data_IF_604678692769
#
_entry.id   IF_604678692769
#
_cell.length_a   1.000
_cell.length_b   1.000
_cell.length_c   1.000
_cell.angle_alpha   90.00
_cell.angle_beta   90.00
_cell.angle_gamma   90.00
#
_symmetry.space_group_name_H-M   'P 1'
#
loop_
_entity.id
_entity.type
_entity.pdbx_description
1 polymer ?
#
# COMPACT_ATOMS: atom_id res chain seq x y z
N UNK A 1 8.93 8.18 -40.67
CA UNK A 1 7.00 7.73 -40.35
C UNK A 1 7.62 6.29 -39.13
N UNK A 2 7.32 7.43 -37.94
CA UNK A 2 6.88 6.75 -36.74
C UNK A 2 7.04 5.48 -36.87
N UNK A 3 7.58 4.77 -35.66
CA UNK A 3 7.01 4.10 -34.30
C UNK A 3 8.20 3.42 -33.09
N UNK A 4 8.46 4.22 -32.25
CA UNK A 4 8.96 3.67 -30.86
C UNK A 4 8.93 2.26 -30.75
N UNK A 5 9.46 1.63 -30.13
CA UNK A 5 9.76 -0.01 -29.47
C UNK A 5 10.18 0.12 -28.24
N UNK A 6 8.59 -0.43 -26.97
CA UNK A 6 8.69 -0.04 -25.52
C UNK A 6 9.78 -0.12 -24.80
N UNK A 7 10.11 0.42 -24.10
CA UNK A 7 10.90 -0.07 -22.80
C UNK A 7 10.32 -0.61 -21.68
N UNK A 8 10.55 -1.40 -22.01
CA UNK A 8 9.83 -2.84 -20.87
C UNK A 8 11.05 -2.49 -19.28
N UNK A 9 11.26 -1.66 -18.75
CA UNK A 9 11.76 -1.50 -17.55
C UNK A 9 11.48 -2.61 -16.78
N UNK A 10 11.94 -3.95 -16.40
CA UNK A 10 11.78 -5.25 -15.39
C UNK A 10 11.82 -4.19 -14.27
N UNK A 11 10.87 -4.29 -13.40
CA UNK A 11 11.11 -3.86 -12.22
C UNK A 11 11.26 -4.87 -11.18
N UNK A 12 12.54 -5.46 -10.95
CA UNK A 12 12.80 -6.75 -9.83
C UNK A 12 12.09 -6.27 -8.31
N UNK A 13 11.20 -6.69 -7.78
CA UNK A 13 11.45 -7.12 -6.43
C UNK A 13 11.86 -7.95 -6.13
N UNK A 14 12.73 -8.16 -5.68
CA UNK A 14 13.07 -9.75 -5.28
C UNK A 14 13.50 -9.08 -3.57
N UNK A 15 12.09 -10.20 -2.73
CA UNK A 15 11.96 -10.34 -1.82
C UNK A 15 11.68 -11.40 -0.87
N UNK A 16 12.93 -11.81 -0.52
CA UNK A 16 13.20 -13.66 -0.05
C UNK A 16 12.53 -14.07 1.13
N UNK A 17 11.12 -13.69 0.98
CA UNK A 17 10.32 -14.40 1.99
C UNK A 17 9.24 -15.15 1.30
N UNK A 18 9.53 -15.87 0.49
CA UNK A 18 8.41 -16.67 -0.25
C UNK A 18 8.07 -17.78 0.89
N UNK A 19 7.30 -17.60 2.26
CA UNK A 19 6.53 -18.88 2.90
C UNK A 19 5.38 -18.81 1.92
N UNK A 20 5.40 -19.98 1.62
CA UNK A 20 4.90 -20.52 0.32
C UNK A 20 3.19 -20.83 1.41
N UNK A 21 2.71 -19.62 0.95
CA UNK A 21 1.17 -19.76 1.96
C UNK A 21 0.71 -20.29 1.00
N UNK A 22 -0.05 -21.33 0.76
CA UNK A 22 -1.23 -21.54 0.14
C UNK A 22 -2.44 -21.21 -0.22
N UNK A 23 -2.29 -20.49 -1.61
CA UNK A 23 -3.32 -19.41 -2.18
C UNK A 23 -4.35 -19.96 -2.08
N UNK A 24 -4.65 -21.01 -2.07
CA UNK A 24 -5.92 -21.91 -2.29
C UNK A 24 -6.84 -21.85 -0.67
N UNK A 25 -6.17 -21.27 0.53
CA UNK A 25 -6.95 -21.36 1.54
C UNK A 25 -7.51 -19.59 2.05
N UNK A 26 -7.16 -18.77 1.00
CA UNK A 26 -7.41 -17.71 0.83
C UNK A 26 -9.14 -17.18 1.08
N UNK A 27 -9.55 -16.91 2.20
CA UNK A 27 -10.97 -16.30 2.66
C UNK A 27 -10.91 -15.06 2.45
N UNK A 28 -12.27 -14.66 1.56
CA UNK A 28 -12.41 -13.42 1.12
C UNK A 28 -13.05 -12.30 2.66
N UNK A 29 -12.51 -12.06 3.42
CA UNK A 29 -13.30 -11.23 4.70
C UNK A 29 -14.84 -10.44 4.30
N UNK A 30 -15.56 -10.94 5.71
CA UNK A 30 -16.55 -10.01 5.08
C UNK A 30 -16.63 -8.46 4.87
N UNK A 31 -18.38 -8.29 3.89
CA UNK A 31 -18.10 -6.91 3.57
C UNK A 31 -17.61 -5.81 4.49
N UNK A 32 -18.47 -6.09 5.90
CA UNK A 32 -17.98 -5.09 7.21
C UNK A 32 -16.36 -5.01 7.68
N UNK A 33 -16.22 -6.42 7.27
CA UNK A 33 -14.64 -6.10 7.57
C UNK A 33 -14.18 -5.13 6.63
N UNK A 34 -14.24 -5.06 5.37
CA UNK A 34 -13.91 -4.68 4.27
C UNK A 34 -13.98 -3.15 4.36
N UNK A 35 -14.75 -2.60 4.88
CA UNK A 35 -15.64 -1.52 5.19
C UNK A 35 -14.59 -0.63 6.82
N UNK A 36 -14.68 -1.45 7.11
CA UNK A 36 -13.68 -1.04 8.62
C UNK A 36 -12.18 -0.74 8.15
N UNK A 37 -11.27 -1.39 7.55
CA UNK A 37 -10.37 -1.81 6.99
C UNK A 37 -10.55 -0.55 5.92
N UNK A 38 -11.13 -0.24 4.84
CA UNK A 38 -11.27 0.90 4.23
C UNK A 38 -11.07 2.27 5.00
N UNK A 39 -12.31 2.30 5.60
CA UNK A 39 -12.17 3.20 6.22
C UNK A 39 -11.86 3.76 7.67
N UNK A 40 -10.29 2.57 8.27
CA UNK A 40 -9.17 3.15 8.77
C UNK A 40 -8.61 3.89 7.41
N UNK A 41 -8.01 3.27 6.90
CA UNK A 41 -7.05 3.53 5.51
C UNK A 41 -7.29 5.05 5.19
N UNK A 42 -8.91 5.57 4.97
CA UNK A 42 -9.17 6.60 4.48
C UNK A 42 -8.83 7.43 5.69
N UNK A 43 -9.12 7.43 6.84
CA UNK A 43 -8.79 8.41 8.17
C UNK A 43 -7.45 8.62 8.35
N UNK A 44 -6.54 7.31 8.08
CA UNK A 44 -5.35 7.85 8.64
C UNK A 44 -4.31 8.03 7.09
N UNK A 45 -5.33 8.12 6.01
CA UNK A 45 -4.66 8.86 4.79
C UNK A 45 -5.40 10.87 4.90
N UNK A 46 -6.48 10.48 5.44
CA UNK A 46 -6.94 11.84 5.65
C UNK A 46 -6.23 13.05 5.88
N UNK A 47 -6.32 14.47 5.35
CA UNK A 47 -5.45 15.84 5.91
C UNK A 47 -5.35 15.71 7.47
N UNK A 48 -6.28 15.78 8.11
CA UNK A 48 -6.56 16.14 9.77
C UNK A 48 -5.19 15.16 10.24
N UNK A 49 -5.75 13.89 10.20
CA UNK A 49 -5.07 12.69 10.40
C UNK A 49 -3.35 12.84 9.84
N UNK A 50 -2.52 13.48 8.79
CA UNK A 50 -1.57 13.78 7.92
C UNK A 50 -1.09 14.93 8.52
N UNK A 51 -1.66 15.66 8.78
CA UNK A 51 -1.22 16.84 9.87
C UNK A 51 -1.27 16.69 10.79
N UNK A 52 -1.74 15.56 12.11
CA UNK A 52 -1.27 15.23 13.21
C UNK A 52 0.07 14.26 13.69
N UNK A 53 -0.09 13.08 12.60
CA UNK A 53 1.05 12.31 12.12
C UNK A 53 2.08 12.67 11.33
N UNK A 54 3.32 13.33 12.35
CA UNK A 54 4.62 13.52 11.49
C UNK A 54 5.35 12.46 10.58
N UNK A 55 5.10 11.43 10.79
CA UNK A 55 5.63 9.92 10.14
C UNK A 55 4.96 9.58 9.50
N UNK A 56 3.81 9.38 9.35
CA UNK A 56 2.81 9.17 8.56
C UNK A 56 2.80 9.90 7.20
N UNK A 57 3.35 11.91 7.47
CA UNK A 57 3.28 12.43 6.76
C UNK A 57 4.07 12.96 5.63
N UNK A 58 5.83 12.45 6.83
CA UNK A 58 7.04 12.41 6.21
C UNK A 58 7.31 11.00 5.13
N UNK A 59 6.65 9.75 5.67
CA UNK A 59 6.59 9.08 4.63
C UNK A 59 5.82 8.95 3.14
N UNK A 60 4.46 9.56 3.26
CA UNK A 60 3.94 9.88 2.06
C UNK A 60 4.70 11.11 1.50
N UNK A 61 4.99 12.18 2.09
CA UNK A 61 6.39 12.95 1.13
C UNK A 61 7.55 13.03 1.04
N UNK A 62 7.97 11.30 1.15
CA UNK A 62 9.19 10.49 0.61
C UNK A 62 9.26 10.57 -1.00
N UNK A 63 7.35 9.93 -1.21
CA UNK A 63 7.54 10.04 -2.36
C UNK A 63 6.83 10.98 -3.32
N UNK A 64 7.25 11.68 -4.52
CA UNK A 64 6.37 12.65 -5.29
C UNK A 64 4.92 12.28 -5.38
N UNK A 65 4.83 11.11 -5.86
CA UNK A 65 3.37 11.18 -6.13
C UNK A 65 2.47 10.23 -4.76
N UNK A 66 3.08 10.69 -3.81
CA UNK A 66 2.68 10.22 -2.68
C UNK A 66 2.29 8.88 -2.24
N UNK A 67 2.61 7.66 -2.69
CA UNK A 67 3.10 6.54 -2.22
C UNK A 67 3.40 6.00 -1.45
N UNK A 68 2.79 4.92 -0.61
CA UNK A 68 2.98 4.39 1.16
C UNK A 68 2.82 2.45 0.63
N UNK A 69 3.68 1.99 1.45
CA UNK A 69 3.88 0.81 1.67
C UNK A 69 2.64 0.33 2.54
N UNK A 70 2.08 -0.60 2.04
CA UNK A 70 0.73 -1.47 2.71
C UNK A 70 1.16 -2.07 4.33
N UNK A 71 2.43 -2.38 4.17
CA UNK A 71 3.13 -2.87 5.22
C UNK A 71 3.45 -2.32 5.91
N UNK A 72 3.45 -0.68 5.92
CA UNK A 72 3.31 0.26 6.88
C UNK A 72 2.41 0.13 7.27
N UNK A 73 0.91 0.64 6.66
CA UNK A 73 -0.27 0.68 6.64
C UNK A 73 -0.70 -0.20 8.29
N UNK A 74 -0.41 -1.60 7.50
CA UNK A 74 -0.62 -2.54 8.58
C UNK A 74 -0.12 -3.04 9.87
N UNK A 75 1.44 -1.94 9.82
CA UNK A 75 1.76 -1.92 10.97
C UNK A 75 1.46 -0.73 12.18
N UNK A 76 0.58 -0.28 12.12
CA UNK A 76 0.16 0.69 13.10
C UNK A 76 -1.24 0.27 13.61
N UNK A 77 -1.01 0.03 15.18
CA UNK A 77 -1.70 -0.09 15.77
C UNK A 77 -2.91 1.16 16.17
N UNK A 78 -3.96 0.99 15.93
CA UNK A 78 -4.78 2.25 16.67
C UNK A 78 -6.04 1.35 16.72
#
# INVERSE_FOLDING_TARGET
>A
MDSTKSNKKQFSVSNENDEDIDLDDWIAPDADLIQKMVSQIEHYLSDENLAKDAFLLKHVRRNKMGYVNIKLLTSFKK
#
